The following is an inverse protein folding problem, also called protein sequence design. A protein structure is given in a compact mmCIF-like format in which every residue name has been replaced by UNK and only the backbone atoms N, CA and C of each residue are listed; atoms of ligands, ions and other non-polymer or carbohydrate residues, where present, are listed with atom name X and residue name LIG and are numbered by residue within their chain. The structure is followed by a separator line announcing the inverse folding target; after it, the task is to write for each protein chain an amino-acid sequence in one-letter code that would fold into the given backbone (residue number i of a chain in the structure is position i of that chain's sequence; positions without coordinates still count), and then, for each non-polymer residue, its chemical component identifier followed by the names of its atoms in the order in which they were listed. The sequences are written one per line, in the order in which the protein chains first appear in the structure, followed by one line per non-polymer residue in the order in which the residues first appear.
data_IF_940108137837
#
_entry.id   IF_940108137837
#
_cell.length_a   1.000
_cell.length_b   1.000
_cell.length_c   1.000
_cell.angle_alpha   90.00
_cell.angle_beta   90.00
_cell.angle_gamma   90.00
#
_symmetry.space_group_name_H-M   'P 1'
#
loop_
_entity.id
_entity.type
_entity.pdbx_description
1 polymer ?
#
# COMPACT_ATOMS: atom_id res chain seq x y z
N UNK A 1 -6.60 -18.74 -21.68
CA UNK A 1 -7.24 -18.54 -20.61
C UNK A 1 -6.10 -19.23 -19.44
N UNK A 2 -5.71 -20.48 -19.40
CA UNK A 2 -5.12 -21.57 -18.27
C UNK A 2 -3.92 -20.55 -18.16
N UNK A 3 -2.66 -20.33 -19.56
CA UNK A 3 -1.56 -19.45 -20.05
C UNK A 3 -1.62 -18.37 -18.54
N UNK A 4 -2.67 -17.08 -19.10
CA UNK A 4 -3.02 -16.07 -17.94
C UNK A 4 -2.99 -16.76 -16.74
N UNK A 5 -3.83 -17.34 -16.23
CA UNK A 5 -4.06 -17.40 -15.02
C UNK A 5 -2.81 -17.92 -14.16
N UNK A 6 -1.90 -18.82 -14.96
CA UNK A 6 -0.64 -19.21 -14.28
C UNK A 6 0.59 -18.06 -13.92
N UNK A 7 0.37 -16.64 -14.88
CA UNK A 7 0.95 -15.62 -14.81
C UNK A 7 0.59 -14.40 -13.85
N UNK A 8 -0.44 -14.74 -13.58
CA UNK A 8 -1.04 -13.26 -12.77
C UNK A 8 -0.97 -13.82 -11.26
N UNK A 9 -0.98 -15.63 -11.31
CA UNK A 9 -0.33 -15.89 -9.76
C UNK A 9 0.75 -15.63 -9.78
N UNK A 10 1.69 -15.60 -10.73
CA UNK A 10 3.07 -15.47 -10.40
C UNK A 10 3.56 -13.82 -9.99
N UNK A 11 2.62 -12.69 -10.83
CA UNK A 11 2.74 -11.64 -10.01
C UNK A 11 1.90 -11.49 -9.25
N UNK A 12 0.83 -11.93 -8.41
CA UNK A 12 0.38 -11.74 -7.16
C UNK A 12 1.63 -12.37 -6.12
N UNK A 13 2.62 -13.32 -6.46
CA UNK A 13 3.62 -13.69 -5.55
C UNK A 13 4.41 -13.21 -5.44
N UNK A 14 5.11 -12.39 -6.46
CA UNK A 14 5.71 -11.15 -6.63
C UNK A 14 5.19 -10.19 -5.85
N UNK A 15 4.26 -9.41 -5.61
CA UNK A 15 3.67 -8.47 -4.58
C UNK A 15 3.68 -8.86 -3.66
N UNK A 16 3.13 -10.24 -3.44
CA UNK A 16 3.26 -10.77 -1.87
C UNK A 16 4.42 -10.65 -1.00
N UNK A 17 5.57 -11.13 -2.34
CA UNK A 17 7.12 -10.68 -1.58
C UNK A 17 7.55 -9.26 -1.32
N UNK A 18 6.77 -8.35 -2.25
CA UNK A 18 7.19 -7.02 -2.20
C UNK A 18 6.68 -6.48 -0.75
N UNK A 19 5.12 -6.95 -0.77
CA UNK A 19 4.59 -6.88 0.34
C UNK A 19 5.47 -6.87 1.65
N UNK A 20 5.74 -7.96 1.66
CA UNK A 20 6.70 -8.72 2.88
C UNK A 20 7.79 -7.97 3.10
N UNK A 21 8.60 -7.49 2.11
CA UNK A 21 10.31 -7.07 1.86
C UNK A 21 9.53 -5.54 2.94
N UNK A 22 8.63 -5.01 2.49
CA UNK A 22 8.23 -3.80 3.03
C UNK A 22 7.72 -3.76 4.49
N UNK A 23 7.28 -4.78 4.25
CA UNK A 23 6.71 -4.72 6.10
C UNK A 23 7.88 -4.92 6.91
N UNK A 24 8.81 -5.76 6.35
CA UNK A 24 10.08 -6.30 7.40
C UNK A 24 10.65 -4.50 7.57
N UNK A 25 10.97 -4.14 6.72
CA UNK A 25 11.66 -2.68 6.35
C UNK A 25 10.92 -1.75 7.67
N UNK A 26 9.68 -1.87 7.28
CA UNK A 26 8.66 -0.96 8.73
C UNK A 26 8.83 -1.61 9.71
N UNK A 27 8.65 -2.76 10.21
CA UNK A 27 9.27 -3.04 11.78
C UNK A 27 10.73 -2.38 12.19
N UNK A 28 11.56 -2.27 11.42
CA UNK A 28 12.65 -1.91 11.86
C UNK A 28 12.63 -0.35 12.08
N UNK A 29 12.03 0.35 11.29
CA UNK A 29 11.68 1.65 11.42
C UNK A 29 10.82 1.82 12.86
N UNK A 30 9.90 1.22 12.70
CA UNK A 30 8.96 1.24 14.31
C UNK A 30 9.82 0.80 14.96
N UNK A 31 10.72 0.11 15.24
CA UNK A 31 11.68 -0.31 16.04
C UNK A 31 12.53 1.03 16.77
N UNK A 32 13.34 1.48 15.58
CA UNK A 32 14.09 2.56 15.80
C UNK A 32 13.02 3.81 16.41
N UNK A 33 12.05 4.27 16.07
CA UNK A 33 11.66 5.44 16.45
C UNK A 33 10.90 5.63 17.56
N UNK A 34 10.59 3.86 18.23
CA UNK A 34 10.39 3.67 19.69
C UNK A 34 11.36 3.70 20.64
N UNK A 35 13.04 3.85 19.88
CA UNK A 35 14.17 4.03 21.22
C UNK A 35 14.53 5.46 20.56
N UNK A 36 14.10 6.38 19.61
CA UNK A 36 14.31 7.57 19.66
C UNK A 36 13.34 8.55 20.11
N UNK A 37 12.26 8.21 20.68
CA UNK A 37 11.15 8.59 21.45
C UNK A 37 11.47 8.54 22.83
N UNK A 38 12.48 7.44 23.09
CA UNK A 38 12.90 7.30 24.65
C UNK A 38 13.49 8.36 25.05
N UNK A 39 14.68 8.86 23.69
CA UNK A 39 15.74 9.70 24.02
C UNK A 39 15.14 10.97 23.93
N UNK A 40 14.32 11.28 23.42
CA UNK A 40 13.57 12.78 23.12
C UNK A 40 13.55 13.33 21.90
N UNK A 41 14.23 12.48 20.79
CA UNK A 41 14.73 13.11 19.50
C UNK A 41 13.51 13.10 18.78
N UNK A 42 12.70 14.73 18.88
CA UNK A 42 11.41 15.14 18.39
C UNK A 42 12.10 14.84 16.69
N UNK A 43 13.17 15.78 16.30
CA UNK A 43 13.58 15.46 14.43
C UNK A 43 14.00 14.51 14.09
N UNK A 44 14.67 13.11 15.00
CA UNK A 44 14.34 11.91 14.21
C UNK A 44 13.48 11.02 14.14
N UNK A 45 12.15 11.19 15.05
CA UNK A 45 11.05 10.67 15.37
C UNK A 45 10.05 11.24 13.96
N UNK A 46 10.10 12.78 13.58
CA UNK A 46 9.35 12.99 12.70
C UNK A 46 9.92 12.49 11.50
N UNK A 47 11.02 12.58 11.20
CA UNK A 47 11.87 11.68 10.02
C UNK A 47 11.40 9.90 9.71
N UNK A 48 11.65 9.65 10.91
CA UNK A 48 11.29 8.21 10.85
C UNK A 48 9.94 8.10 10.76
N UNK A 49 8.68 8.71 10.86
CA UNK A 49 7.30 8.70 10.87
C UNK A 49 7.00 9.00 9.50
N UNK A 50 7.52 9.70 9.11
CA UNK A 50 7.67 9.95 7.52
C UNK A 50 7.46 8.97 6.30
N UNK A 51 8.88 8.16 6.70
CA UNK A 51 9.12 7.00 6.46
C UNK A 51 7.76 5.72 6.55
N UNK A 52 7.12 5.65 7.37
CA UNK A 52 6.30 4.81 7.91
C UNK A 52 5.05 4.84 7.13
N UNK A 53 4.76 6.28 7.31
CA UNK A 53 3.54 6.44 6.07
C UNK A 53 3.98 6.07 5.02
N UNK A 54 5.26 6.52 4.30
CA UNK A 54 5.16 6.58 2.91
C UNK A 54 5.65 4.29 2.29
N UNK A 55 6.21 3.98 3.94
CA UNK A 55 5.84 2.78 3.71
C UNK A 55 4.35 1.96 3.78
N UNK A 56 3.25 2.22 4.55
CA UNK A 56 1.85 2.18 4.41
C UNK A 56 1.36 2.50 3.15
N UNK A 57 1.73 3.35 2.58
CA UNK A 57 1.37 3.94 0.48
C UNK A 57 1.48 3.31 0.10
N UNK A 58 2.94 3.49 -0.05
CA UNK A 58 3.67 1.53 -1.10
C UNK A 58 2.77 0.51 -0.88
N UNK A 59 2.65 -0.40 0.40
CA UNK A 59 1.80 -1.41 0.76
C UNK A 59 0.63 -1.34 0.48
N UNK A 60 -0.48 0.14 0.29
CA UNK A 60 -1.68 0.16 -0.13
C UNK A 60 -1.53 0.09 -1.11
N UNK A 61 -0.79 0.90 -2.11
CA UNK A 61 -0.57 0.42 -3.57
C UNK A 61 -0.37 -0.66 -4.19
N UNK A 62 0.16 -1.66 -3.71
CA UNK A 62 0.64 -3.05 -3.35
C UNK A 62 -0.68 -4.17 -3.70
N UNK A 63 -1.58 -3.89 -2.53
CA UNK A 63 -2.46 -4.27 -2.16
C UNK A 63 -3.95 -3.93 -3.07
N UNK A 64 -4.16 -2.75 -3.70
CA UNK A 64 -4.76 -2.58 -4.38
C UNK A 64 -4.58 -2.68 -6.10
N UNK A 65 -2.90 -3.27 -6.30
CA UNK A 65 -2.87 -3.78 -7.41
C UNK A 65 -3.01 -5.48 -7.59
N UNK A 66 -2.97 -6.00 -6.40
CA UNK A 66 -3.45 -7.58 -6.24
C UNK A 66 -4.52 -7.60 -5.70
N UNK A 67 -5.38 -6.72 -5.52
CA UNK A 67 -6.96 -6.64 -5.93
C UNK A 67 -7.66 -6.64 -7.14
N UNK A 68 -7.07 -5.86 -8.12
CA UNK A 68 -7.42 -5.47 -9.77
C UNK A 68 -6.98 -6.95 -10.04
N UNK A 69 -5.80 -7.86 -9.76
CA UNK A 69 -5.31 -8.82 -10.10
C UNK A 69 -6.34 -9.66 -10.16
N UNK A 70 -6.63 -10.25 -8.90
CA UNK A 70 -8.01 -10.69 -8.64
C UNK A 70 -9.41 -10.66 -9.21
N UNK A 71 -9.26 -9.36 -9.78
CA UNK A 71 -10.82 -9.19 -10.31
C UNK A 71 -10.91 -9.54 -11.45
N UNK A 72 -9.36 -9.53 -12.34
CA UNK A 72 -8.94 -10.08 -13.97
C UNK A 72 -9.28 -11.47 -13.81
N UNK A 73 -8.59 -12.08 -12.63
CA UNK A 73 -8.93 -13.48 -12.58
C UNK A 73 -10.27 -14.41 -12.42
N UNK A 74 -11.11 -13.45 -11.37
CA UNK A 74 -12.56 -13.65 -11.22
C UNK A 74 -13.12 -13.59 -12.85
N UNK A 75 -13.22 -12.70 -13.31
CA UNK A 75 -13.28 -12.47 -14.41
C UNK A 75 -13.35 -13.58 -15.64
N UNK A 76 -12.06 -13.70 -15.69
CA UNK A 76 -11.55 -14.82 -16.76
C UNK A 76 -12.42 -16.22 -16.31
N UNK A 77 -12.16 -16.58 -15.15
CA UNK A 77 -12.62 -17.51 -14.95
C UNK A 77 -14.26 -17.65 -14.58
N UNK A 78 -15.01 -16.01 -15.04
CA UNK A 78 -16.35 -16.30 -15.26
C UNK A 78 -16.17 -16.44 -16.82
N UNK A 79 -15.66 -16.28 -17.97
CA UNK A 79 -15.63 -16.11 -19.36
C UNK A 79 -15.71 -17.85 -19.37
N UNK A 80 -14.25 -18.16 -18.78
CA UNK A 80 -14.47 -19.85 -18.99
C UNK A 80 -15.77 -20.26 -18.61
N UNK A 81 -16.53 -20.22 -17.77
CA UNK A 81 -17.37 -20.85 -17.58
C UNK A 81 -18.72 -20.69 -18.76
N UNK A 82 -18.51 -19.20 -19.18
CA UNK A 82 -19.68 -18.63 -20.30
C UNK A 82 -19.35 -19.31 -21.48
N UNK A 83 -18.15 -19.67 -21.77
CA UNK A 83 -17.74 -20.55 -23.04
C UNK A 83 -18.47 -21.88 -23.19
N UNK A 84 -17.86 -22.48 -21.91
CA UNK A 84 -18.39 -23.65 -21.79
C UNK A 84 -20.20 -24.04 -21.65
N UNK A 85 -20.80 -22.79 -21.36
CA UNK A 85 -22.44 -23.08 -21.80
C UNK A 85 -23.01 -22.84 -22.41
N UNK A 86 -22.20 -21.78 -22.94
CA UNK A 86 -23.04 -20.63 -24.46
C UNK A 86 -22.06 -21.08 -25.85
N UNK A 87 -21.08 -21.38 -25.52
CA UNK A 87 -20.06 -21.16 -26.24
C UNK A 87 -19.55 -19.95 -27.38
N UNK A 88 -20.05 -19.01 -26.56
CA UNK A 88 -19.52 -17.81 -26.85
C UNK A 88 -19.03 -16.69 -25.64
N UNK A 89 -18.24 -15.87 -25.70
CA UNK A 89 -17.55 -14.79 -24.98
C UNK A 89 -18.97 -13.94 -24.55
N UNK A 90 -18.91 -13.30 -23.05
CA UNK A 90 -20.27 -12.40 -23.05
C UNK A 90 -19.27 -11.15 -22.10
N UNK A 91 -19.16 -9.95 -22.41
CA UNK A 91 -18.93 -8.84 -21.20
C UNK A 91 -17.63 -8.91 -20.76
N UNK A 92 -16.83 -8.41 -21.39
CA UNK A 92 -15.52 -7.93 -20.71
C UNK A 92 -14.98 -6.45 -20.27
N UNK A 93 -15.78 -5.88 -20.01
CA UNK A 93 -15.52 -4.65 -20.08
C UNK A 93 -14.90 -4.64 -18.79
N UNK A 94 -15.55 -5.34 -17.70
CA UNK A 94 -14.17 -5.65 -15.48
C UNK A 94 -13.05 -6.12 -16.10
N UNK A 95 -12.85 -7.05 -17.25
CA UNK A 95 -11.11 -6.90 -17.31
C UNK A 95 -10.49 -5.79 -17.69
N UNK A 96 -11.26 -4.89 -18.79
CA UNK A 96 -10.78 -3.73 -19.41
C UNK A 96 -10.47 -2.88 -18.37
N UNK A 97 -11.46 -2.14 -17.72
CA UNK A 97 -11.38 -1.92 -16.60
C UNK A 97 -10.46 -1.84 -15.96
N UNK A 98 -10.19 -3.31 -15.20
CA UNK A 98 -9.23 -3.52 -14.38
C UNK A 98 -7.78 -3.58 -14.78
N UNK A 99 -7.79 -3.72 -16.01
CA UNK A 99 -6.73 -3.76 -16.91
C UNK A 99 -6.23 -2.75 -17.22
N UNK A 100 -6.59 -1.63 -17.42
CA UNK A 100 -6.27 -0.21 -17.67
C UNK A 100 -5.52 0.37 -16.67
N UNK A 101 -6.32 0.05 -15.10
CA UNK A 101 -5.77 0.89 -14.13
C UNK A 101 -4.30 0.27 -13.66
N UNK A 102 -3.92 -1.43 -13.99
CA UNK A 102 -2.55 -1.96 -13.84
C UNK A 102 -1.97 -1.62 -14.79
N UNK A 103 -2.35 -1.49 -16.29
CA UNK A 103 -1.07 -0.96 -17.31
C UNK A 103 -0.14 -0.05 -16.64
N UNK A 104 -0.96 0.85 -15.73
CA UNK A 104 -0.01 2.23 -14.79
C UNK A 104 0.88 1.73 -13.90
N UNK A 105 0.76 0.53 -13.77
CA UNK A 105 1.79 0.12 -12.52
C UNK A 105 2.80 -0.61 -12.83
N UNK A 106 4.04 0.34 -12.81
CA UNK A 106 5.22 -0.04 -13.49
C UNK A 106 5.71 -1.84 -13.31
N UNK A 107 5.24 -2.53 -12.20
CA UNK A 107 5.88 -3.85 -11.82
C UNK A 107 5.50 -5.01 -12.74
N UNK A 108 4.10 -4.28 -13.08
CA UNK A 108 3.11 -5.45 -13.89
C UNK A 108 2.91 -4.82 -14.97
N UNK A 109 2.99 -3.42 -15.69
CA UNK A 109 2.78 -3.14 -16.92
C UNK A 109 2.76 -3.99 -17.98
N UNK A 110 3.92 -4.45 -18.06
CA UNK A 110 4.63 -5.16 -19.69
C UNK A 110 3.44 -6.43 -19.56
N UNK A 111 3.40 -6.79 -17.87
CA UNK A 111 2.92 -8.15 -18.37
C UNK A 111 1.08 -7.80 -18.71
N UNK A 112 0.57 -7.01 -18.58
CA UNK A 112 -0.35 -6.16 -18.49
C UNK A 112 -0.91 -5.85 -19.86
N UNK A 113 0.20 -5.04 -20.57
CA UNK A 113 0.45 -4.68 -21.95
C UNK A 113 0.40 -6.31 -22.67
N UNK A 114 1.30 -7.29 -22.47
CA UNK A 114 1.25 -8.66 -23.33
C UNK A 114 -0.15 -9.58 -22.79
N UNK A 115 -0.81 -9.16 -21.64
CA UNK A 115 -2.24 -9.75 -21.85
C UNK A 115 -2.99 -8.77 -22.47
N UNK A 116 -2.72 -7.58 -22.59
CA UNK A 116 -4.21 -6.92 -23.64
C UNK A 116 -3.87 -7.37 -25.02
N UNK A 117 -2.94 -7.42 -25.30
CA UNK A 117 -2.37 -7.67 -26.99
C UNK A 117 -3.01 -9.29 -26.80
N UNK A 118 -2.80 -10.14 -26.14
CA UNK A 118 -3.35 -11.64 -26.45
C UNK A 118 -4.64 -11.22 -26.66
N UNK A 119 -5.37 -10.75 -25.54
CA UNK A 119 -6.61 -10.55 -25.24
C UNK A 119 -7.27 -10.00 -26.47
N UNK A 120 -7.03 -8.94 -27.04
CA UNK A 120 -7.62 -8.57 -28.33
C UNK A 120 -7.43 -9.36 -29.79
N UNK A 121 -5.87 -9.93 -29.64
CA UNK A 121 -5.88 -11.14 -30.71
C UNK A 121 -6.90 -12.27 -30.66
N UNK A 122 -7.38 -12.83 -29.40
CA UNK A 122 -7.95 -13.46 -29.12
C UNK A 122 -9.58 -13.20 -29.70
N UNK A 123 -9.71 -12.31 -29.58
CA UNK A 123 -11.12 -11.73 -29.87
C UNK A 123 -12.24 -11.63 -28.29
N UNK A 124 -11.56 -11.53 -27.78
CA UNK A 124 -12.22 -11.40 -26.20
C UNK A 124 -12.27 -10.18 -25.81
N UNK A 125 -11.20 -9.13 -25.64
CA UNK A 125 -11.35 -7.56 -25.86
C UNK A 125 -10.97 -7.12 -27.22
N UNK A 126 -12.01 -6.09 -27.19
CA UNK A 126 -12.23 -4.87 -28.16
C UNK A 126 -10.31 -4.20 -28.07
N UNK A 127 -10.29 -3.69 -29.28
CA UNK A 127 -8.59 -2.77 -29.36
C UNK A 127 -9.22 -1.70 -28.52
N UNK A 128 -8.13 -1.20 -27.66
CA UNK A 128 -8.35 0.12 -26.16
C UNK A 128 -7.59 0.62 -26.82
N UNK A 129 -8.47 2.50 -27.75
CA UNK A 129 -7.76 3.26 -27.73
C UNK A 129 -7.31 3.47 -26.70
N UNK A 130 -5.52 3.49 -26.44
CA UNK A 130 -5.11 4.12 -25.11
C UNK A 130 -5.25 5.49 -24.78
N UNK A 131 -6.33 6.41 -25.19
CA UNK A 131 -6.30 7.65 -24.82
C UNK A 131 -6.22 7.95 -22.66
N UNK A 132 -4.98 7.47 -22.87
CA UNK A 132 -4.43 7.79 -21.61
C UNK A 132 -3.18 8.65 -21.30
N UNK A 133 -2.92 9.52 -22.19
CA UNK A 133 -2.23 11.10 -21.43
C UNK A 133 -2.75 11.93 -20.65
N UNK A 134 -2.79 11.60 -19.40
CA UNK A 134 -3.00 11.84 -18.05
C UNK A 134 -2.36 11.76 -17.21
N UNK A 135 -1.31 12.71 -17.29
CA UNK A 135 -0.39 12.97 -16.27
C UNK A 135 0.64 12.37 -14.78
N UNK A 136 1.40 12.14 -15.46
CA UNK A 136 2.65 11.89 -14.01
C UNK A 136 2.36 12.81 -12.87
N UNK A 137 1.30 13.28 -12.55
CA UNK A 137 1.27 13.78 -11.40
C UNK A 137 0.89 13.01 -10.38
N UNK A 138 1.99 12.20 -9.65
CA UNK A 138 1.80 12.40 -8.02
C UNK A 138 3.31 11.53 -7.66
N UNK A 139 4.47 11.81 -7.75
CA UNK A 139 5.70 11.98 -7.87
C UNK A 139 6.05 13.69 -7.04
N UNK A 140 4.77 14.35 -7.02
CA UNK A 140 4.69 15.55 -5.87
C UNK A 140 5.54 15.11 -4.44
N UNK A 141 6.13 15.31 -3.80
CA UNK A 141 6.31 14.86 -2.22
C UNK A 141 4.98 15.81 -1.99
N UNK A 142 4.24 14.71 -1.72
CA UNK A 142 2.63 14.79 -0.98
C UNK A 142 3.62 15.17 0.54
N UNK A 143 3.63 16.85 0.95
CA UNK A 143 4.11 17.19 2.14
C UNK A 143 2.75 16.04 3.31
N UNK A 144 3.58 15.06 3.93
CA UNK A 144 2.66 14.43 4.32
C UNK A 144 2.11 15.21 5.49
N UNK A 145 0.57 15.46 5.82
CA UNK A 145 0.13 16.13 6.68
C UNK A 145 0.66 16.09 7.97
N UNK A 146 0.93 16.97 8.39
CA UNK A 146 1.53 17.42 9.56
C UNK A 146 0.44 16.19 10.93
N UNK A 147 -0.44 16.08 10.32
CA UNK A 147 -1.63 15.84 11.59
C UNK A 147 -1.26 13.90 11.24
N UNK A 148 -1.36 13.31 9.62
CA UNK A 148 -0.71 12.26 9.79
C UNK A 148 0.11 11.98 10.47
N UNK A 149 1.56 12.48 10.48
CA UNK A 149 2.30 12.01 11.49
C UNK A 149 2.16 12.07 12.87
N UNK A 150 1.81 13.18 13.12
CA UNK A 150 1.28 13.18 14.78
C UNK A 150 0.79 11.84 14.98
N UNK A 151 -0.13 11.80 14.37
CA UNK A 151 -1.03 10.31 14.48
C UNK A 151 -0.43 9.15 14.38
N UNK A 152 1.05 9.07 13.24
CA UNK A 152 1.64 7.59 13.66
C UNK A 152 2.65 7.91 14.61
N UNK A 153 3.02 9.15 15.26
CA UNK A 153 3.61 9.36 16.62
C UNK A 153 2.95 8.69 17.62
N UNK A 154 1.67 9.17 17.55
CA UNK A 154 0.83 8.74 18.79
C UNK A 154 0.56 7.11 18.82
N UNK A 155 0.31 6.60 17.85
CA UNK A 155 -0.01 5.28 17.70
C UNK A 155 0.90 4.77 18.24
N UNK A 156 2.61 4.98 17.91
CA UNK A 156 3.81 4.15 17.83
C UNK A 156 4.29 4.62 19.46
N UNK A 157 3.93 5.68 20.15
CA UNK A 157 4.56 6.05 21.28
C UNK A 157 3.66 5.42 22.75
N UNK A 158 2.31 4.97 21.85
CA UNK A 158 1.40 5.30 23.22
C UNK A 158 1.19 6.58 24.13
N UNK A 159 0.67 7.54 23.35
CA UNK A 159 0.53 8.63 23.61
C UNK A 159 1.44 9.23 24.92
N UNK A 160 2.57 9.07 25.06
CA UNK A 160 3.45 9.61 25.74
C UNK A 160 4.48 10.22 25.53
N UNK A 161 2.91 11.66 25.67
CA UNK A 161 3.80 13.04 25.29
C UNK A 161 4.49 13.12 26.87
N UNK A 162 5.50 12.89 27.63
CA UNK A 162 5.92 13.84 28.91
C UNK A 162 5.45 13.55 30.49
N UNK A 163 4.53 12.51 30.41
CA UNK A 163 4.06 12.24 31.65
C UNK A 163 4.72 11.61 32.78
N UNK A 164 5.99 11.72 32.73
CA UNK A 164 7.54 11.16 33.78
C UNK A 164 7.78 12.33 34.47
N UNK A 165 7.72 13.68 33.85
CA UNK A 165 8.77 14.37 34.47
C UNK A 165 7.54 15.41 35.59
N UNK A 166 6.40 15.43 34.88
CA UNK A 166 5.23 15.97 35.95
C UNK A 166 4.89 15.31 37.26
N UNK A 167 5.18 13.76 37.30
CA UNK A 167 4.95 13.03 38.24
C UNK A 167 5.91 13.21 39.04
N UNK A 168 7.19 13.47 38.50
CA UNK A 168 8.49 13.65 39.71
C UNK A 168 8.84 14.73 40.36
N UNK A 169 7.86 15.92 39.30
CA UNK A 169 7.89 17.23 40.24
C UNK A 169 6.65 17.55 41.14
N UNK A 170 5.27 16.86 40.90
CA UNK A 170 4.56 16.36 41.80
C UNK A 170 5.11 16.38 42.89
N UNK A 171 5.92 14.88 42.94
CA UNK A 171 6.38 13.92 43.73
C UNK A 171 7.65 14.53 44.84
N UNK A 172 8.26 15.59 44.09
CA UNK A 172 9.27 15.93 44.99
C UNK A 172 8.17 17.48 45.47
N UNK A 173 7.69 18.00 45.12
CA UNK A 173 6.87 19.57 45.19
C UNK A 173 6.38 18.70 46.86
N UNK A 174 5.25 17.84 47.03
CA UNK A 174 5.00 16.68 48.08
C UNK A 174 6.23 16.67 49.20
N UNK A 175 6.92 16.26 48.26
CA UNK A 175 8.17 15.26 49.62
C UNK A 175 8.83 17.43 50.17
N UNK A 176 8.99 18.09 49.53
CA UNK A 176 8.99 19.50 49.92
C UNK A 176 7.94 19.77 51.10
N UNK A 177 6.95 20.01 50.88
CA UNK A 177 5.74 20.45 51.63
C UNK A 177 5.61 19.62 52.96
N UNK A 178 5.84 18.33 52.70
CA UNK A 178 6.16 17.41 54.10
C UNK A 178 7.28 17.33 55.07
N UNK A 179 8.36 18.46 54.50
CA UNK A 179 9.63 18.11 55.21
C UNK A 179 9.94 19.94 56.20
N UNK A 180 8.39 20.76 55.45
CA UNK A 180 8.62 22.09 55.96
C UNK A 180 7.74 22.00 57.31
N UNK A 181 7.34 20.68 58.17
CA UNK A 181 5.95 20.33 59.01
C UNK A 181 7.18 19.69 59.94
#
# INVERSE_FOLDING_TARGET
VRKWRREFRTQERQIDRQINSITMEENKIKASLKQASKRGDKKICTALAKEIIHSRNAKNKLYETKAQINSILMSLQQQLSTIKITGALKDTTAIMQSMNALVKVPEISKTMQEFSSEMTKAGIIEEMISDTLEMNDEEGIEEEAEEEVEKVLFELTNGKKEGRNIFILFYFILLLQYKIY
#
